data_IF_557128268255
#
_entry.id   IF_557128268255
#
_cell.length_a   1.000
_cell.length_b   1.000
_cell.length_c   1.000
_cell.angle_alpha   90.00
_cell.angle_beta   90.00
_cell.angle_gamma   90.00
#
_symmetry.space_group_name_H-M   'P 1'
#
loop_
_entity.id
_entity.type
_entity.pdbx_description
1 polymer ?
#
# COMPACT_ATOMS: atom_id res chain seq x y z
N UNK A 1 53.07 -11.78 21.23
CA UNK A 1 51.90 -11.15 20.87
C UNK A 1 51.36 -10.72 22.23
N UNK A 2 51.04 -8.76 21.31
CA UNK A 2 50.62 -8.01 22.11
C UNK A 2 49.06 -8.18 22.37
N UNK A 3 48.71 -8.50 23.75
CA UNK A 3 46.68 -9.13 23.81
C UNK A 3 46.12 -7.91 23.24
N UNK A 4 44.71 -8.04 22.82
CA UNK A 4 43.99 -6.94 23.10
C UNK A 4 43.89 -6.36 24.58
N UNK A 5 43.84 -5.07 24.19
CA UNK A 5 43.51 -4.02 25.55
C UNK A 5 41.94 -4.17 26.15
N UNK A 6 41.39 -4.42 27.07
CA UNK A 6 39.97 -4.24 27.45
C UNK A 6 39.44 -2.83 26.77
N UNK A 7 40.32 -1.74 26.81
CA UNK A 7 39.52 -0.44 26.37
C UNK A 7 39.06 -0.32 24.68
N UNK A 8 40.34 -1.37 24.05
CA UNK A 8 40.16 -1.82 22.08
C UNK A 8 38.75 -2.24 21.52
N UNK A 9 38.57 -3.62 22.50
CA UNK A 9 37.24 -4.00 22.48
C UNK A 9 36.07 -3.44 22.95
N UNK A 10 35.91 -2.20 24.10
CA UNK A 10 35.13 -1.69 24.51
C UNK A 10 34.43 -0.36 23.32
N UNK A 11 36.01 0.78 22.73
CA UNK A 11 35.30 1.27 21.19
C UNK A 11 35.11 0.48 20.54
N UNK A 12 35.09 -0.87 19.83
CA UNK A 12 34.85 -1.72 18.75
C UNK A 12 33.75 -1.74 19.26
N UNK A 13 33.25 -2.49 20.65
CA UNK A 13 31.55 -2.47 20.56
C UNK A 13 30.55 -0.81 20.65
N UNK A 14 31.46 0.17 20.97
CA UNK A 14 30.74 0.99 20.87
C UNK A 14 30.79 1.67 19.01
N UNK A 15 31.83 1.47 18.34
CA UNK A 15 31.41 1.12 16.63
C UNK A 15 30.70 1.26 16.27
N UNK A 16 30.85 -0.35 16.73
CA UNK A 16 29.85 -1.81 16.41
C UNK A 16 28.24 -1.51 16.67
N UNK A 17 27.92 -0.81 17.95
CA UNK A 17 26.22 -0.32 18.53
C UNK A 17 25.92 0.66 17.04
N UNK A 18 26.76 1.71 16.63
CA UNK A 18 26.37 2.75 16.11
C UNK A 18 25.90 2.45 15.16
N UNK A 19 26.76 1.35 14.31
CA UNK A 19 26.74 0.90 13.29
C UNK A 19 24.80 0.17 12.97
N UNK A 20 25.23 -0.75 14.00
CA UNK A 20 23.71 -1.51 13.96
C UNK A 20 22.45 -0.19 14.12
N UNK A 21 22.73 0.29 14.73
CA UNK A 21 21.64 1.48 15.19
C UNK A 21 21.67 1.93 13.02
N UNK A 22 22.17 2.89 12.65
CA UNK A 22 22.37 2.84 11.17
C UNK A 22 21.85 1.74 10.61
N UNK A 23 22.16 0.57 10.60
CA UNK A 23 21.37 -0.34 9.75
C UNK A 23 20.10 -0.43 9.79
N UNK A 24 19.65 -0.11 11.45
CA UNK A 24 18.20 -0.41 11.41
C UNK A 24 17.28 0.39 11.34
N UNK A 25 17.80 1.71 10.96
CA UNK A 25 17.36 3.07 10.61
C UNK A 25 16.77 3.00 8.74
N UNK A 26 17.77 2.40 8.12
CA UNK A 26 17.75 1.89 6.89
C UNK A 26 16.55 0.42 6.32
N UNK A 27 16.85 0.16 7.93
CA UNK A 27 15.63 -1.30 7.57
C UNK A 27 14.24 -0.62 7.67
N UNK A 28 14.19 0.07 8.58
CA UNK A 28 12.84 0.83 9.23
C UNK A 28 12.18 1.60 7.60
N UNK A 29 13.33 2.45 7.00
CA UNK A 29 13.20 2.64 5.56
C UNK A 29 12.99 2.18 4.26
N UNK A 30 13.22 1.27 4.52
CA UNK A 30 13.54 0.10 3.75
C UNK A 30 11.72 -0.30 3.78
N UNK A 31 10.91 -0.82 4.97
CA UNK A 31 10.05 -1.22 4.78
C UNK A 31 9.06 -0.24 4.72
N UNK A 32 8.97 0.68 4.86
CA UNK A 32 8.20 2.02 4.68
C UNK A 32 7.82 2.21 3.03
N UNK A 33 9.16 2.43 2.21
CA UNK A 33 9.21 2.20 1.07
C UNK A 33 8.58 1.43 0.35
N UNK A 34 8.58 -0.18 0.58
CA UNK A 34 8.46 -1.24 0.42
C UNK A 34 6.75 -1.15 0.79
N UNK A 35 6.36 -0.77 1.70
CA UNK A 35 5.06 -0.94 1.91
C UNK A 35 4.08 0.31 0.84
N UNK A 36 4.83 1.44 1.19
CA UNK A 36 4.05 2.30 -0.04
C UNK A 36 4.69 2.04 -1.28
N UNK A 37 5.32 1.14 -1.82
CA UNK A 37 5.31 0.67 -3.31
C UNK A 37 4.17 -0.37 -3.40
N UNK A 38 3.58 -1.37 -2.36
CA UNK A 38 2.68 -2.33 -2.42
C UNK A 38 1.31 -1.66 -2.64
N UNK A 39 1.05 -0.45 -1.77
CA UNK A 39 0.07 -0.02 -1.87
C UNK A 39 -0.43 1.12 -3.16
N UNK A 40 0.54 1.30 -3.85
CA UNK A 40 0.55 1.69 -5.71
C UNK A 40 0.28 0.58 -6.53
N UNK A 41 0.86 -0.49 -6.01
CA UNK A 41 0.64 -1.31 -6.83
C UNK A 41 -0.82 -1.87 -6.87
N UNK A 42 -1.34 -2.09 -5.41
CA UNK A 42 -2.52 -2.19 -5.18
C UNK A 42 -3.26 -1.76 -5.70
N UNK A 43 -3.49 -0.24 -5.52
CA UNK A 43 -4.44 0.97 -6.34
C UNK A 43 -4.54 0.67 -7.54
N UNK A 44 -2.93 0.21 -8.58
CA UNK A 44 -2.86 0.52 -10.20
C UNK A 44 -4.00 -1.44 -10.29
N UNK A 45 -3.58 -2.22 -9.87
CA UNK A 45 -4.29 -3.48 -9.83
C UNK A 45 -6.01 -3.32 -9.90
N UNK A 46 -6.60 -2.31 -8.43
CA UNK A 46 -7.94 -1.81 -8.69
C UNK A 46 -8.40 -1.25 -9.82
N UNK A 47 -7.82 -0.10 -10.34
CA UNK A 47 -7.97 0.83 -11.34
C UNK A 47 -8.08 -0.15 -12.49
N UNK A 48 -7.52 -1.11 -12.81
CA UNK A 48 -7.52 -1.91 -13.62
C UNK A 48 -8.68 -2.95 -13.98
N UNK A 49 -8.87 -3.42 -12.52
CA UNK A 49 -10.02 -4.72 -12.35
C UNK A 49 -11.49 -3.67 -12.80
N UNK A 50 -11.80 -2.04 -12.25
CA UNK A 50 -12.97 -1.39 -12.76
C UNK A 50 -12.61 -1.27 -14.22
N UNK A 51 -12.08 -0.97 -14.86
CA UNK A 51 -11.73 -0.68 -15.89
C UNK A 51 -11.61 -1.73 -16.81
N UNK A 52 -11.85 -2.94 -16.51
CA UNK A 52 -11.87 -3.79 -17.43
C UNK A 52 -13.61 -4.18 -17.11
N UNK A 53 -14.22 -3.84 -15.83
CA UNK A 53 -15.69 -4.17 -16.12
C UNK A 53 -15.96 -3.49 -16.59
N UNK A 54 -15.73 -1.92 -16.56
CA UNK A 54 -16.55 -0.83 -17.60
C UNK A 54 -16.45 -1.69 -18.89
N UNK A 55 -15.37 -1.96 -19.48
CA UNK A 55 -15.37 -2.37 -20.86
C UNK A 55 -15.93 -3.23 -20.69
N UNK A 56 -16.06 -4.57 -20.01
CA UNK A 56 -17.06 -5.84 -20.32
C UNK A 56 -18.68 -4.81 -20.06
N UNK A 57 -18.25 -4.29 -19.41
CA UNK A 57 -20.72 -3.72 -19.43
C UNK A 57 -20.73 -1.93 -20.43
N UNK A 58 -19.68 -1.76 -21.23
CA UNK A 58 -19.83 -0.76 -21.96
C UNK A 58 -21.18 -0.23 -22.39
N UNK A 59 -22.56 -1.13 -22.56
CA UNK A 59 -23.37 -0.92 -23.06
C UNK A 59 -24.43 0.23 -21.71
N UNK A 60 -23.67 0.11 -20.66
CA UNK A 60 -23.99 0.77 -19.08
C UNK A 60 -23.15 1.99 -18.55
N UNK A 61 -22.31 2.26 -19.88
CA UNK A 61 -21.52 3.42 -18.86
C UNK A 61 -21.56 4.61 -18.12
N UNK A 62 -23.14 5.32 -18.32
CA UNK A 62 -23.70 6.12 -17.29
C UNK A 62 -23.87 5.31 -15.74
N UNK A 63 -24.13 4.09 -15.66
CA UNK A 63 -23.94 3.44 -14.29
C UNK A 63 -22.91 3.01 -13.60
N UNK A 64 -21.97 3.77 -13.95
CA UNK A 64 -20.48 3.68 -13.47
C UNK A 64 -20.32 5.13 -13.45
N UNK A 65 -21.36 6.02 -13.53
CA UNK A 65 -20.53 7.37 -12.94
C UNK A 65 -20.83 7.45 -11.48
N UNK A 66 -19.66 7.42 -10.59
CA UNK A 66 -19.56 7.84 -9.44
C UNK A 66 -19.03 9.21 -9.18
N UNK A 67 -19.91 10.36 -8.23
CA UNK A 67 -19.48 11.15 -7.79
C UNK A 67 -18.26 11.10 -6.61
N UNK A 68 -17.15 11.50 -6.21
CA UNK A 68 -15.91 11.51 -5.60
C UNK A 68 -16.62 10.93 -3.93
N UNK A 69 -17.41 11.67 -3.43
CA UNK A 69 -18.53 11.48 -2.17
C UNK A 69 -19.97 10.99 -2.10
N UNK A 70 -19.86 10.11 -3.46
CA UNK A 70 -21.44 9.06 -3.60
C UNK A 70 -20.83 7.90 -2.16
N UNK A 71 -22.28 7.57 -1.82
CA UNK A 71 -21.94 6.33 -1.32
C UNK A 71 -22.52 5.25 -2.32
N UNK A 72 -21.46 3.89 -1.76
CA UNK A 72 -21.47 3.08 -2.51
C UNK A 72 -23.55 2.73 -3.34
N UNK A 73 -23.39 2.22 -4.27
CA UNK A 73 -24.80 2.12 -4.58
C UNK A 73 -25.37 0.58 -4.45
N UNK A 74 -26.40 0.75 -3.93
CA UNK A 74 -27.09 -0.18 -3.47
C UNK A 74 -28.26 -0.96 -4.27
N UNK A 75 -27.68 -0.79 -5.58
CA UNK A 75 -28.86 -1.49 -6.45
C UNK A 75 -28.01 -2.88 -6.94
N UNK A 76 -29.06 -3.65 -8.08
CA UNK A 76 -28.75 -4.70 -8.32
C UNK A 76 -28.46 -5.12 -9.49
N UNK A 77 -28.38 -3.72 -10.00
CA UNK A 77 -27.85 -3.81 -11.38
C UNK A 77 -26.34 -4.11 -11.81
N UNK A 78 -26.22 -5.01 -12.77
CA UNK A 78 -24.35 -5.37 -13.18
C UNK A 78 -23.45 -4.17 -13.04
N UNK A 79 -23.91 -2.93 -13.00
CA UNK A 79 -22.65 -1.87 -12.70
C UNK A 79 -22.96 -1.57 -11.35
N UNK A 80 -24.19 -1.83 -10.91
CA UNK A 80 -23.95 -1.02 -8.85
C UNK A 80 -23.33 -1.97 -8.18
N UNK A 81 -23.68 -3.42 -8.55
CA UNK A 81 -23.24 -4.14 -8.00
C UNK A 81 -21.41 -4.55 -8.05
N UNK A 82 -20.80 -4.15 -9.26
CA UNK A 82 -19.15 -4.11 -9.75
C UNK A 82 -18.75 -2.91 -9.03
N UNK A 83 -19.73 -1.78 -8.92
CA UNK A 83 -19.02 -0.53 -8.34
C UNK A 83 -18.81 -0.87 -6.75
N UNK A 84 -20.30 -1.73 -6.14
CA UNK A 84 -20.10 -1.71 -4.71
C UNK A 84 -19.27 -2.78 -4.11
N UNK A 85 -18.76 -3.94 -5.05
CA UNK A 85 -17.71 -4.87 -4.81
C UNK A 85 -16.44 -3.96 -4.99
N UNK A 86 -16.03 -3.29 -5.65
CA UNK A 86 -14.44 -2.35 -5.94
C UNK A 86 -14.12 -1.71 -4.74
N UNK A 87 -15.16 -0.84 -4.41
CA UNK A 87 -15.55 0.13 -2.94
C UNK A 87 -15.59 -0.26 -2.00
N UNK A 88 -15.73 -1.82 -1.98
CA UNK A 88 -15.30 -2.23 -0.54
C UNK A 88 -13.79 -3.29 -0.45
N UNK A 89 -13.33 -3.60 -2.09
CA UNK A 89 -11.86 -4.19 -1.94
C UNK A 89 -10.70 -2.59 -2.29
N UNK A 90 -11.27 -1.77 -2.16
CA UNK A 90 -10.88 0.01 -2.14
C UNK A 90 -10.34 -0.37 -0.22
N UNK A 91 -11.77 -0.29 0.28
CA UNK A 91 -11.44 0.09 1.36
C UNK A 91 -10.66 -0.82 2.32
N UNK A 92 -10.90 -1.91 1.96
CA UNK A 92 -10.06 -2.92 2.55
C UNK A 92 -8.92 -3.46 2.23
N UNK A 93 -8.05 -3.27 1.08
CA UNK A 93 -6.68 -3.40 0.48
C UNK A 93 -6.16 -1.95 0.92
N UNK A 94 -6.96 -0.73 0.61
CA UNK A 94 -6.18 0.48 0.48
C UNK A 94 -6.41 1.17 1.60
N UNK A 95 -6.72 1.10 2.76
CA UNK A 95 -7.20 1.74 4.17
C UNK A 95 -6.65 2.91 4.62
N UNK A 96 -5.92 3.66 4.03
CA UNK A 96 -5.37 4.85 3.92
C UNK A 96 -5.52 5.83 2.30
N UNK A 97 -6.54 5.08 1.57
CA UNK A 97 -7.09 5.64 0.63
C UNK A 97 -8.76 5.96 0.45
N UNK A 98 -8.63 6.72 0.81
CA UNK A 98 -10.37 7.48 0.74
C UNK A 98 -10.79 7.33 -0.93
N UNK A 99 -12.49 6.38 -0.60
CA UNK A 99 -12.82 6.33 -1.53
C UNK A 99 -14.35 6.91 -1.46
N UNK A 100 -14.17 8.21 -0.95
CA UNK A 100 -14.97 9.08 -0.72
C UNK A 100 -15.17 10.17 -1.14
#
# INVERSE_FOLDING_TARGET
MKGFTLLEVLIALVILSVGLLGLAGLQTTGLRNNHSAYLRSQATLLAYDITDRIRANKANLNAYALALSASAPSGTSVAETDLNEWLTNVENRLPEGDAS
#
